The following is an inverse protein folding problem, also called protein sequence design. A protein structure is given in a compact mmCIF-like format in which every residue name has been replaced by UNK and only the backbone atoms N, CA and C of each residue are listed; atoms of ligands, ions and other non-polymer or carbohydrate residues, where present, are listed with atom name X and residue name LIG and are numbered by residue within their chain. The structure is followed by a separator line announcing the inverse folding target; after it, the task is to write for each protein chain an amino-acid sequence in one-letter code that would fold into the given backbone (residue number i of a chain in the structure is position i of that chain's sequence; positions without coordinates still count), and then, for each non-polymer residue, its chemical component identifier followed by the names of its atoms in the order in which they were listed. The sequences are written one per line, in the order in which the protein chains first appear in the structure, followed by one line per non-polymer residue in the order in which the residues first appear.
data_IF_118641289717
#
_entry.id   IF_118641289717
#
_cell.length_a   1.000
_cell.length_b   1.000
_cell.length_c   1.000
_cell.angle_alpha   90.00
_cell.angle_beta   90.00
_cell.angle_gamma   90.00
#
_symmetry.space_group_name_H-M   'P 1'
#
loop_
_entity.id
_entity.type
_entity.pdbx_description
1 polymer ?
#
# COMPACT_ATOMS: atom_id res chain seq x y z
N UNK A 1 14.70 -12.76 -11.56
CA UNK A 1 13.77 -13.40 -11.33
C UNK A 1 11.94 -12.87 -11.71
N UNK A 2 11.32 -13.02 -12.06
CA UNK A 2 10.24 -12.93 -12.50
C UNK A 2 9.46 -12.07 -11.81
N UNK A 3 8.89 -10.87 -11.69
CA UNK A 3 7.74 -9.93 -10.68
C UNK A 3 6.91 -10.47 -10.36
N UNK A 4 6.67 -11.01 -9.05
CA UNK A 4 5.08 -11.10 -9.20
C UNK A 4 4.06 -10.48 -9.62
N UNK A 5 2.72 -11.31 -9.68
CA UNK A 5 1.68 -10.26 -10.40
C UNK A 5 0.95 -9.06 -9.70
N UNK A 6 1.02 -9.53 -8.32
CA UNK A 6 0.76 -8.08 -7.22
C UNK A 6 1.44 -6.88 -7.66
N UNK A 7 2.57 -6.83 -8.65
CA UNK A 7 3.20 -5.85 -8.77
C UNK A 7 3.28 -5.30 -9.81
N UNK A 8 3.48 -3.43 -9.77
CA UNK A 8 3.43 -3.04 -10.79
C UNK A 8 4.69 -1.92 -10.91
N UNK A 9 5.33 -1.57 -11.65
CA UNK A 9 6.60 -0.65 -12.14
C UNK A 9 5.92 1.02 -12.29
N UNK A 10 6.14 1.77 -11.22
CA UNK A 10 6.14 3.20 -12.04
C UNK A 10 6.03 3.30 -13.24
N UNK A 11 7.15 2.59 -13.91
CA UNK A 11 7.52 3.29 -15.40
C UNK A 11 6.34 2.51 -16.51
N UNK A 12 5.35 1.52 -15.89
CA UNK A 12 4.46 1.39 -16.66
C UNK A 12 3.29 1.78 -16.27
N UNK A 13 3.27 2.57 -15.39
CA UNK A 13 2.06 3.46 -15.26
C UNK A 13 2.15 5.15 -14.70
N UNK A 14 3.43 5.52 -15.17
CA UNK A 14 3.67 7.12 -14.96
C UNK A 14 2.83 8.42 -16.00
N UNK A 15 2.77 7.42 -17.21
CA UNK A 15 1.50 8.09 -18.02
C UNK A 15 0.29 8.27 -17.36
N UNK A 16 -0.16 7.54 -16.69
CA UNK A 16 -1.62 7.23 -16.17
C UNK A 16 -2.18 8.32 -15.55
N UNK A 17 -3.18 9.04 -15.67
CA UNK A 17 -3.67 9.59 -14.91
C UNK A 17 -4.32 9.34 -13.56
N UNK A 18 -4.33 9.89 -12.82
CA UNK A 18 -4.59 9.33 -11.14
C UNK A 18 -6.18 8.38 -11.03
N UNK A 19 -7.41 8.70 -12.29
CA UNK A 19 -8.50 7.99 -12.64
C UNK A 19 -8.21 6.86 -12.59
N UNK A 20 -7.37 7.09 -14.11
CA UNK A 20 -7.09 5.46 -14.91
C UNK A 20 -6.05 4.86 -14.12
N UNK A 21 -4.77 4.75 -13.02
CA UNK A 21 -4.47 4.46 -12.14
C UNK A 21 -5.14 3.67 -10.77
N UNK A 22 -6.13 4.60 -10.65
CA UNK A 22 -7.24 4.05 -9.69
C UNK A 22 -8.01 2.63 -10.29
N UNK A 23 -8.56 2.67 -11.51
CA UNK A 23 -9.42 1.64 -12.13
C UNK A 23 -8.44 0.67 -12.17
N UNK A 24 -6.88 1.00 -12.96
CA UNK A 24 -6.20 -0.15 -13.08
C UNK A 24 -5.26 -0.84 -11.52
N UNK A 25 -5.50 -0.14 -10.71
CA UNK A 25 -5.39 -0.80 -9.34
C UNK A 25 -6.23 -1.89 -8.99
N UNK A 26 -7.44 -1.50 -9.48
CA UNK A 26 -8.95 -2.44 -8.80
C UNK A 26 -8.51 -3.57 -9.69
N UNK A 27 -8.13 -3.19 -10.88
CA UNK A 27 -8.39 -4.55 -11.38
C UNK A 27 -6.86 -5.35 -11.29
N UNK A 28 -5.74 -4.74 -10.70
CA UNK A 28 -4.74 -5.86 -10.59
C UNK A 28 -4.86 -6.58 -9.57
N UNK A 29 -4.26 -8.02 -10.28
CA UNK A 29 -4.12 -8.99 -9.54
C UNK A 29 -3.60 -9.10 -7.93
N UNK A 30 -4.23 -9.68 -6.82
CA UNK A 30 -4.13 -9.14 -5.47
C UNK A 30 -3.38 -10.91 -4.47
N UNK A 31 -2.60 -10.15 -3.63
CA UNK A 31 -2.13 -11.63 -3.00
C UNK A 31 -2.70 -11.04 -1.52
N UNK A 32 -3.16 -12.30 -0.92
CA UNK A 32 -3.25 -12.33 0.63
C UNK A 32 -1.93 -11.91 2.18
N UNK A 33 -2.00 -11.03 2.23
CA UNK A 33 -1.03 -10.45 3.17
C UNK A 33 -0.08 -11.70 3.76
N UNK A 34 -0.99 -12.34 4.23
CA UNK A 34 0.02 -13.69 5.35
C UNK A 34 0.40 -14.83 4.27
N UNK A 35 -0.01 -14.74 3.15
CA UNK A 35 0.62 -15.65 2.18
C UNK A 35 1.73 -14.93 1.34
N UNK A 36 2.20 -14.06 1.25
CA UNK A 36 3.15 -13.51 1.12
C UNK A 36 4.55 -14.11 1.39
N UNK A 37 5.54 -14.72 0.54
CA UNK A 37 7.03 -15.04 0.86
C UNK A 37 7.91 -13.81 1.25
N UNK A 38 9.24 -14.41 2.04
CA UNK A 38 9.66 -13.84 1.49
C UNK A 38 10.74 -13.95 0.36
N UNK A 39 10.91 -14.49 -0.25
CA UNK A 39 11.26 -15.06 -1.75
C UNK A 39 11.17 -14.16 -2.66
N UNK A 40 9.51 -13.95 -2.68
CA UNK A 40 8.70 -12.88 -3.54
C UNK A 40 9.37 -11.27 -2.95
N UNK A 41 9.16 -10.89 -1.31
CA UNK A 41 9.83 -9.87 -1.17
C UNK A 41 11.00 -9.05 -1.52
N UNK A 42 11.91 -10.45 -1.45
CA UNK A 42 13.13 -10.05 -2.03
C UNK A 42 13.14 -10.00 -3.69
N UNK A 43 12.64 -10.00 -4.42
CA UNK A 43 12.39 -9.88 -5.95
C UNK A 43 12.41 -8.60 -6.05
N UNK A 44 11.95 -7.72 -5.61
CA UNK A 44 11.98 -6.23 -5.36
C UNK A 44 12.99 -5.53 -5.29
N UNK A 45 13.93 -5.58 -4.89
CA UNK A 45 15.56 -5.20 -4.84
C UNK A 45 15.91 -4.28 -5.85
N UNK A 46 15.40 -4.01 -6.96
CA UNK A 46 15.48 -3.04 -7.81
C UNK A 46 14.89 -1.74 -7.38
N UNK A 47 13.93 -2.24 -6.66
CA UNK A 47 12.66 -0.99 -6.61
C UNK A 47 12.99 -0.63 -4.94
N UNK A 48 14.15 -0.39 -4.52
CA UNK A 48 13.98 0.47 -2.76
C UNK A 48 13.29 1.38 -2.41
N UNK A 49 12.54 1.90 -2.99
CA UNK A 49 11.35 2.56 -2.87
C UNK A 49 10.06 2.03 -3.38
N UNK A 50 8.67 2.73 -3.01
CA UNK A 50 7.46 2.60 -3.53
C UNK A 50 5.96 2.75 -2.22
N UNK A 51 5.31 1.96 -2.64
CA UNK A 51 3.82 1.99 -2.56
C UNK A 51 3.31 0.69 -2.02
N UNK A 52 2.92 0.50 -1.20
CA UNK A 52 1.54 -0.82 -1.21
C UNK A 52 0.53 -0.72 -0.29
N UNK A 53 -0.32 -1.34 -1.06
CA UNK A 53 -2.08 -1.00 -1.08
C UNK A 53 -2.72 -2.30 -0.46
N UNK A 54 -3.44 -1.95 0.42
CA UNK A 54 -4.26 -2.98 1.35
C UNK A 54 -5.69 -3.14 1.09
N UNK A 55 -6.24 -4.03 0.58
CA UNK A 55 -7.84 -4.17 0.43
C UNK A 55 -8.13 -5.34 1.00
N UNK A 56 -9.70 -4.99 1.12
CA UNK A 56 -10.21 -6.20 2.26
C UNK A 56 -10.61 -7.55 0.64
N UNK A 57 -11.45 -8.53 1.25
CA UNK A 57 -12.10 -9.10 0.43
C UNK A 57 -12.92 -8.73 -0.05
N UNK A 58 -13.79 -7.65 -0.34
CA UNK A 58 -14.82 -6.73 -0.68
C UNK A 58 -14.40 -5.94 -2.46
N UNK A 59 -12.54 -5.93 -1.81
CA UNK A 59 -11.90 -5.17 -3.14
C UNK A 59 -11.94 -4.00 -2.68
N UNK A 60 -12.41 -3.12 -1.59
CA UNK A 60 -12.52 -1.50 -1.10
C UNK A 60 -10.73 -1.68 -0.52
N UNK A 61 -10.25 -0.47 -0.97
CA UNK A 61 -8.90 0.19 -0.56
C UNK A 61 -8.95 0.61 1.32
N UNK A 62 -8.02 -0.41 1.75
CA UNK A 62 -8.65 0.02 3.08
C UNK A 62 -7.29 0.88 3.29
N UNK A 63 -6.02 0.76 2.65
CA UNK A 63 -4.82 1.35 3.31
C UNK A 63 -3.70 1.82 2.37
N UNK A 64 -2.94 2.76 2.49
CA UNK A 64 -2.12 3.22 1.19
C UNK A 64 -0.83 3.21 2.23
N UNK A 65 0.36 2.82 2.11
CA UNK A 65 1.38 3.32 2.58
C UNK A 65 2.85 3.09 1.74
N UNK A 66 3.98 3.79 2.73
CA UNK A 66 5.16 4.26 1.69
C UNK A 66 6.14 2.80 2.22
N UNK A 67 7.28 2.64 1.40
CA UNK A 67 8.25 2.04 1.23
C UNK A 67 9.55 3.13 0.91
N UNK A 68 10.11 3.89 2.12
CA UNK A 68 11.04 4.97 1.48
C UNK A 68 12.43 5.31 2.14
N UNK A 69 12.35 4.98 4.00
CA UNK A 69 13.47 4.32 4.77
C UNK A 69 13.75 3.18 4.64
N UNK A 70 12.83 2.10 4.73
CA UNK A 70 12.89 0.62 4.30
C UNK A 70 12.15 0.38 3.21
N UNK A 71 13.25 -1.25 2.70
CA UNK A 71 12.51 -1.70 1.63
C UNK A 71 10.86 -2.38 2.20
N UNK A 72 10.31 -3.00 1.08
CA UNK A 72 8.94 -3.65 1.27
C UNK A 72 9.08 -4.98 2.21
N UNK A 73 10.41 -5.83 2.05
CA UNK A 73 10.88 -6.92 3.25
C UNK A 73 10.32 -6.60 4.69
N UNK A 74 10.82 -5.32 4.70
CA UNK A 74 11.32 -5.00 5.86
C UNK A 74 10.15 -3.77 6.33
N UNK A 75 9.24 -3.52 5.41
CA UNK A 75 8.26 -2.08 6.12
C UNK A 75 6.65 -2.82 6.37
N UNK A 76 6.46 -3.95 5.34
CA UNK A 76 5.30 -4.71 4.81
C UNK A 76 4.76 -5.18 6.21
N UNK A 77 5.71 -6.70 6.31
CA UNK A 77 6.14 -7.47 8.14
C UNK A 77 5.52 -6.42 9.08
N UNK A 78 6.27 -5.24 9.16
CA UNK A 78 6.64 -4.43 10.13
C UNK A 78 5.12 -4.00 10.44
N UNK A 79 4.22 -3.69 9.77
CA UNK A 79 2.75 -4.00 10.46
C UNK A 79 1.92 -4.71 10.72
N UNK A 80 2.51 -6.03 10.90
CA UNK A 80 1.90 -7.46 11.14
C UNK A 80 2.39 -7.73 12.53
N UNK A 81 3.30 -7.01 13.44
CA UNK A 81 3.74 -7.53 14.56
C UNK A 81 2.63 -7.98 15.73
N UNK A 82 3.07 -8.87 16.15
CA UNK A 82 1.81 -9.51 17.06
C UNK A 82 1.86 -8.99 18.48
N UNK A 83 2.69 -8.07 18.68
CA UNK A 83 3.16 -7.15 20.15
C UNK A 83 2.04 -6.15 19.87
N UNK A 84 0.98 -6.04 21.19
CA UNK A 84 0.31 -4.83 20.71
C UNK A 84 0.99 -3.08 21.03
N UNK A 85 2.27 -3.34 21.88
CA UNK A 85 2.75 -2.05 22.48
C UNK A 85 3.74 -2.19 21.34
N UNK A 86 4.43 -3.11 20.30
CA UNK A 86 5.01 -2.60 19.48
C UNK A 86 4.72 -1.10 18.79
N UNK A 87 6.28 -0.65 17.88
CA UNK A 87 6.22 0.67 17.40
C UNK A 87 5.31 0.75 16.43
N UNK A 88 5.46 -0.77 15.31
CA UNK A 88 5.16 -0.63 14.24
C UNK A 88 4.09 -0.98 13.49
N UNK A 89 3.18 -1.55 14.55
CA UNK A 89 1.80 -2.37 14.54
C UNK A 89 0.46 -1.39 13.72
N UNK A 90 1.04 -0.37 12.59
CA UNK A 90 0.06 0.88 12.36
C UNK A 90 -1.23 0.20 12.13
N UNK A 91 -0.99 -0.97 11.21
CA UNK A 91 -2.29 -1.35 10.55
C UNK A 91 -3.36 -2.09 11.30
N UNK A 92 -2.45 -3.16 12.54
CA UNK A 92 -3.63 -3.63 13.40
C UNK A 92 -4.64 -2.79 14.16
N UNK A 93 -3.70 -1.81 14.82
CA UNK A 93 -4.01 -0.30 15.38
C UNK A 93 -5.01 0.71 14.97
N UNK A 94 -5.36 0.51 13.56
CA UNK A 94 -5.88 1.23 12.58
C UNK A 94 -7.14 0.45 12.40
N UNK A 95 -7.26 -0.84 12.41
CA UNK A 95 -8.14 -1.67 12.21
C UNK A 95 -9.33 -1.92 13.22
N UNK A 96 -8.62 -1.68 14.40
CA UNK A 96 -9.39 -1.90 16.00
C UNK A 96 -9.98 -0.35 15.98
N UNK A 97 -9.26 0.91 15.46
CA UNK A 97 -9.78 1.88 15.77
C UNK A 97 -11.41 2.48 14.64
N UNK A 98 -10.93 1.94 13.41
CA UNK A 98 -12.03 2.33 12.60
C UNK A 98 -13.20 0.73 12.52
N UNK A 99 -13.05 -0.16 13.09
CA UNK A 99 -13.74 -0.96 12.46
C UNK A 99 -14.28 -1.81 14.59
N UNK A 100 -13.75 -1.20 15.25
CA UNK A 100 -14.27 -1.01 16.84
C UNK A 100 -14.04 -2.43 16.82
N UNK A 101 -12.80 -2.80 16.90
CA UNK A 101 -12.32 -4.64 17.29
C UNK A 101 -11.73 -4.19 18.57
N UNK A 102 -12.36 -4.85 19.55
CA UNK A 102 -11.97 -4.75 21.03
C UNK A 102 -10.47 -5.55 21.26
N UNK A 103 -10.07 -6.46 20.65
CA UNK A 103 -9.02 -7.40 21.04
C UNK A 103 -8.11 -7.12 20.06
N UNK A 104 -6.63 -6.98 20.21
CA UNK A 104 -5.74 -6.83 19.05
C UNK A 104 -5.38 -8.01 18.21
N UNK A 105 -5.39 -9.02 19.02
CA UNK A 105 -5.24 -10.15 18.36
C UNK A 105 -6.21 -10.33 16.65
N UNK A 106 -7.64 -10.67 16.89
CA UNK A 106 -8.33 -10.48 15.50
C UNK A 106 -8.69 -9.36 14.89
N UNK A 107 -7.52 -7.99 15.22
CA UNK A 107 -7.51 -7.08 14.28
C UNK A 107 -6.28 -7.46 13.67
N UNK A 108 -5.56 -8.24 14.00
CA UNK A 108 -4.22 -8.65 13.41
C UNK A 108 -4.52 -9.29 12.58
N UNK A 109 -5.17 -10.57 13.01
CA UNK A 109 -6.10 -11.63 12.00
C UNK A 109 -6.82 -11.11 10.91
N UNK A 110 -7.39 -10.08 11.07
CA UNK A 110 -8.30 -9.50 9.88
C UNK A 110 -6.68 -8.49 8.99
N UNK A 111 -6.09 -7.88 9.48
CA UNK A 111 -4.89 -7.29 9.31
C UNK A 111 -4.49 -8.22 7.99
N UNK A 112 -3.74 -9.52 8.38
CA UNK A 112 -3.08 -10.66 7.11
C UNK A 112 -4.44 -11.33 6.48
N UNK A 113 -5.68 -11.11 6.74
CA UNK A 113 -6.99 -11.15 5.85
C UNK A 113 -6.57 -10.64 4.71
N UNK A 114 -6.32 -9.13 4.26
CA UNK A 114 -6.10 -8.08 3.85
C UNK A 114 -5.43 -8.65 2.33
N UNK A 115 -5.70 -7.93 0.96
CA UNK A 115 -5.18 -8.19 -0.18
C UNK A 115 -3.95 -7.36 -0.24
N UNK A 116 -3.27 -7.35 -0.64
CA UNK A 116 -1.69 -6.81 -1.11
C UNK A 116 -1.52 -6.48 -2.54
N UNK A 117 -1.33 -4.79 -3.29
CA UNK A 117 -0.63 -5.17 -4.20
C UNK A 117 0.37 -3.83 -4.07
N UNK A 118 1.66 -4.14 -4.40
CA UNK A 118 2.61 -3.16 -4.58
C UNK A 118 2.98 -2.51 -6.33
N UNK A 119 3.32 -0.52 -5.55
CA UNK A 119 3.96 -0.05 -6.59
C UNK A 119 5.33 0.30 -6.17
N UNK A 120 6.37 -0.45 -7.22
CA UNK A 120 8.00 -0.20 -7.12
C UNK A 120 8.47 1.40 -8.05
N UNK A 121 8.59 1.62 -6.79
CA UNK A 121 9.14 3.09 -7.58
C UNK A 121 10.47 3.03 -7.16
N UNK A 122 11.55 3.69 -8.24
CA UNK A 122 12.94 3.56 -8.12
C UNK A 122 13.60 4.91 -6.81
N UNK A 123 13.15 6.32 -7.71
CA UNK A 123 13.33 8.00 -6.52
C UNK A 123 12.15 7.61 -5.41
N UNK A 124 13.35 8.35 -4.50
CA UNK A 124 12.44 8.26 -3.04
C UNK A 124 11.27 9.31 -2.60
N UNK A 125 11.70 10.84 -3.53
CA UNK A 125 10.55 11.47 -3.64
C UNK A 125 9.71 11.66 -4.32
N UNK A 126 9.54 11.24 -5.12
CA UNK A 126 8.25 10.65 -6.63
C UNK A 126 7.61 9.73 -5.37
N UNK A 127 8.20 8.67 -4.82
CA UNK A 127 7.29 7.53 -3.76
C UNK A 127 6.23 8.49 -2.81
N UNK A 128 7.21 9.20 -2.12
CA UNK A 128 6.57 10.65 -1.13
C UNK A 128 5.30 11.35 -1.99
N UNK A 129 5.54 11.97 -2.66
CA UNK A 129 4.70 12.64 -3.45
C UNK A 129 3.46 11.66 -4.05
N UNK A 130 4.21 10.63 -4.87
CA UNK A 130 2.68 9.84 -5.17
C UNK A 130 1.64 9.18 -3.67
N UNK A 131 2.29 8.50 -2.62
CA UNK A 131 1.83 8.90 -1.51
C UNK A 131 0.63 9.70 -0.82
N UNK A 132 1.37 11.05 -0.95
CA UNK A 132 0.67 12.35 -0.52
C UNK A 132 -0.86 11.90 -1.73
N UNK A 133 -0.20 12.21 -3.06
CA UNK A 133 -1.39 11.91 -3.95
C UNK A 133 -2.17 11.50 -4.25
N UNK A 134 -1.75 9.95 -4.23
CA UNK A 134 -2.60 8.70 -4.06
C UNK A 134 -3.85 8.51 -3.23
N UNK A 135 -2.93 8.94 -1.99
CA UNK A 135 -4.23 9.29 -0.18
C UNK A 135 -5.23 10.05 -0.64
N UNK A 136 -5.33 11.17 -0.77
CA UNK A 136 -5.70 12.41 -0.96
C UNK A 136 -7.03 11.78 -2.02
N UNK A 137 -6.23 11.41 -3.63
CA UNK A 137 -7.30 11.00 -4.36
C UNK A 137 -7.89 9.60 -3.98
N UNK A 138 -7.47 8.69 -3.32
CA UNK A 138 -8.74 7.52 -3.44
C UNK A 138 -8.95 7.43 -2.22
N UNK A 139 -8.45 8.46 -0.75
CA UNK A 139 -9.53 8.28 0.69
C UNK A 139 -9.61 6.80 1.11
N UNK A 140 -8.59 6.18 1.28
CA UNK A 140 -8.39 4.68 1.81
C UNK A 140 -8.98 4.82 3.40
N UNK A 141 -9.95 3.74 3.83
CA UNK A 141 -10.55 4.17 4.82
C UNK A 141 -9.71 4.26 5.96
N UNK A 142 -8.48 3.96 6.21
CA UNK A 142 -7.55 3.46 7.38
C UNK A 142 -6.83 4.76 7.77
N UNK A 143 -6.31 5.35 5.97
CA UNK A 143 -5.98 6.53 6.25
C UNK A 143 -6.58 7.58 6.55
N UNK A 144 -6.30 8.25 7.99
CA UNK A 144 -7.16 9.58 8.38
C UNK A 144 -7.50 10.41 7.10
N UNK A 145 -8.79 10.92 6.95
CA UNK A 145 -9.46 11.25 5.74
C UNK A 145 -9.46 12.64 5.87
N UNK A 146 -8.46 13.17 4.66
CA UNK A 146 -8.43 15.03 4.36
C UNK A 146 -9.26 15.21 3.51
N UNK A 147 -9.39 16.79 3.16
CA UNK A 147 -9.94 17.12 2.07
C UNK A 147 -9.38 17.18 0.89
N UNK A 148 -10.25 16.45 0.39
CA UNK A 148 -9.85 15.94 -1.38
C UNK A 148 -8.84 17.10 -2.25
N UNK A 149 -8.15 17.30 -2.77
CA UNK A 149 -7.28 18.43 -3.48
C UNK A 149 -6.71 17.30 -4.83
N UNK A 150 -6.29 16.71 -4.72
CA UNK A 150 -5.95 15.78 -5.99
C UNK A 150 -7.34 15.56 -6.99
N UNK A 151 -6.37 15.64 -8.40
CA UNK A 151 -7.90 15.86 -9.45
C UNK A 151 -7.74 14.45 -9.96
N UNK A 152 -8.81 13.96 -10.52
CA UNK A 152 -8.61 12.56 -11.20
C UNK A 152 -7.79 12.27 -12.37
N UNK A 153 -7.61 13.96 -13.15
CA UNK A 153 -6.95 14.12 -14.41
C UNK A 153 -5.53 14.16 -14.07
N UNK A 154 -5.15 14.74 -13.23
CA UNK A 154 -3.63 14.55 -13.13
C UNK A 154 -2.95 13.46 -13.23
N UNK A 155 -2.04 13.73 -14.29
CA UNK A 155 -0.94 12.40 -14.55
C UNK A 155 -0.19 11.89 -13.68
N UNK A 156 0.11 10.66 -13.41
CA UNK A 156 0.93 10.77 -12.21
C UNK A 156 2.84 11.36 -12.24
N UNK A 157 3.18 11.24 -13.47
CA UNK A 157 4.36 11.88 -13.64
C UNK A 157 4.50 13.30 -13.36
N UNK A 158 3.44 13.68 -13.25
CA UNK A 158 3.27 15.39 -12.56
C UNK A 158 3.99 15.23 -10.80
N UNK A 159 4.26 14.56 -10.49
CA UNK A 159 4.75 13.58 -8.83
C UNK A 159 6.47 13.65 -8.67
N UNK A 160 6.36 13.12 -10.22
CA UNK A 160 7.86 13.36 -10.20
C UNK A 160 8.86 14.34 -10.16
N UNK A 161 10.19 13.72 -8.89
CA UNK A 161 11.15 14.83 -8.56
C UNK A 161 12.22 15.21 -9.85
#
# INVERSE_FOLDING_TARGET
MALPPYFVSYEECRADTLAIFSSRLLQLPKKRVGDVTLSELCSFSEYPNGLYFFFDEENHLWYVGKSTSRSFIERVPSHFDTREDAWFNTLPKKIMDVCSIGEYVDAHSLGLSLHLVLLGVKEKQTAINLEGALRDYLQPELNKAKKQKAIGTTVLASYEA
#
